data_IF_404791429543
#
_entry.id   IF_404791429543
#
_cell.length_a   1.000
_cell.length_b   1.000
_cell.length_c   1.000
_cell.angle_alpha   90.00
_cell.angle_beta   90.00
_cell.angle_gamma   90.00
#
_symmetry.space_group_name_H-M   'P 1'
#
loop_
_entity.id
_entity.type
_entity.pdbx_description
1 polymer ?
#
# COMPACT_ATOMS: atom_id res chain seq x y z
N UNK A 1 -9.86 11.55 -43.07
CA UNK A 1 -9.15 10.77 -41.89
C UNK A 1 -9.63 11.16 -40.74
N UNK A 2 -10.79 10.13 -40.52
CA UNK A 2 -11.06 10.46 -38.82
C UNK A 2 -9.68 9.51 -37.96
N UNK A 3 -8.96 9.84 -37.08
CA UNK A 3 -8.18 9.16 -36.02
C UNK A 3 -9.14 8.98 -34.80
N UNK A 4 -9.66 7.54 -35.38
CA UNK A 4 -10.44 6.90 -34.12
C UNK A 4 -9.21 6.65 -32.86
N UNK A 5 -9.37 7.53 -32.25
CA UNK A 5 -8.86 7.81 -30.52
C UNK A 5 -10.02 7.05 -29.44
N UNK A 6 -9.49 5.53 -30.16
CA UNK A 6 -10.11 4.80 -28.45
C UNK A 6 -10.25 5.19 -27.27
N UNK A 7 -10.63 5.99 -27.03
CA UNK A 7 -10.84 6.37 -25.36
C UNK A 7 -11.18 5.35 -24.93
N UNK A 8 -10.53 4.52 -24.40
CA UNK A 8 -11.02 3.23 -23.59
C UNK A 8 -10.78 4.34 -22.29
N UNK A 9 -12.57 4.68 -22.09
CA UNK A 9 -12.76 5.17 -20.80
C UNK A 9 -12.87 4.22 -19.25
N UNK A 10 -12.02 4.23 -18.89
CA UNK A 10 -11.66 3.75 -17.41
C UNK A 10 -12.70 4.45 -16.82
N UNK A 11 -13.76 4.14 -16.58
CA UNK A 11 -14.38 4.73 -15.39
C UNK A 11 -13.79 4.20 -14.48
N UNK A 12 -13.16 4.41 -13.60
CA UNK A 12 -12.44 3.59 -12.59
C UNK A 12 -13.25 4.29 -11.16
N UNK A 13 -14.93 3.02 -11.35
CA UNK A 13 -15.70 3.25 -10.78
C UNK A 13 -15.87 3.48 -9.23
N UNK A 14 -15.66 4.31 -8.51
CA UNK A 14 -16.24 4.65 -6.88
C UNK A 14 -15.56 3.37 -5.83
N UNK A 15 -14.18 2.93 -6.20
CA UNK A 15 -13.54 2.12 -4.94
C UNK A 15 -12.87 3.20 -4.29
N UNK A 16 -13.59 3.52 -3.47
CA UNK A 16 -12.78 4.34 -1.85
C UNK A 16 -12.17 2.93 -1.21
N UNK A 17 -10.55 2.92 -1.12
CA UNK A 17 -9.53 2.24 -0.24
C UNK A 17 -9.61 3.09 0.93
N UNK A 18 -9.41 2.45 2.34
CA UNK A 18 -9.21 2.58 3.62
C UNK A 18 -8.71 1.35 4.24
N UNK A 19 -7.64 1.97 5.25
CA UNK A 19 -7.28 1.26 5.90
C UNK A 19 -6.98 2.21 7.46
N UNK A 20 -7.02 1.39 8.32
CA UNK A 20 -6.71 1.98 9.91
C UNK A 20 -5.45 1.09 10.92
N UNK A 21 -4.41 1.63 11.38
CA UNK A 21 -4.17 2.74 11.19
C UNK A 21 -3.15 3.22 9.70
N UNK A 22 -3.54 3.96 9.62
CA UNK A 22 -2.28 4.75 8.30
C UNK A 22 -0.86 4.58 8.61
N UNK A 23 -0.26 4.41 9.93
CA UNK A 23 1.26 4.71 9.93
C UNK A 23 1.42 3.76 11.10
N UNK A 24 2.51 2.84 11.21
CA UNK A 24 3.26 2.25 12.10
C UNK A 24 4.74 2.40 12.03
N UNK A 25 5.17 2.46 13.49
CA UNK A 25 6.19 1.96 13.86
C UNK A 25 7.20 1.19 14.24
N UNK A 26 8.31 0.69 13.52
CA UNK A 26 8.79 -0.82 13.91
C UNK A 26 10.63 -0.26 14.46
N UNK A 27 11.11 -1.36 15.20
CA UNK A 27 12.28 -1.24 15.42
C UNK A 27 12.93 -1.88 14.37
N UNK A 28 14.41 -1.09 14.83
CA UNK A 28 15.57 -1.41 13.51
C UNK A 28 15.69 -2.74 13.36
N UNK A 29 15.36 -4.25 13.55
CA UNK A 29 15.52 -5.07 13.25
C UNK A 29 14.30 -5.39 12.23
N UNK A 30 13.53 -4.64 11.49
CA UNK A 30 12.33 -4.97 11.24
C UNK A 30 11.35 -6.01 11.67
N UNK A 31 10.62 -6.52 10.42
CA UNK A 31 9.53 -7.30 10.27
C UNK A 31 8.34 -7.81 9.90
N UNK A 32 7.55 -8.06 10.00
CA UNK A 32 6.25 -7.90 9.36
C UNK A 32 5.20 -7.12 10.20
N UNK A 33 4.33 -6.60 9.00
CA UNK A 33 3.38 -5.58 9.40
C UNK A 33 2.33 -5.76 8.58
N UNK A 34 1.20 -6.06 9.09
CA UNK A 34 -0.09 -6.27 8.76
C UNK A 34 -1.37 -5.39 8.63
N UNK A 35 -1.81 -5.07 7.96
CA UNK A 35 -3.21 -4.42 7.83
C UNK A 35 -4.09 -4.60 6.86
N UNK A 36 -5.26 -4.17 7.40
CA UNK A 36 -6.51 -5.01 6.28
C UNK A 36 -7.11 -3.70 5.81
N UNK A 37 -7.29 -3.76 4.35
CA UNK A 37 -7.58 -2.58 3.32
C UNK A 37 -8.85 -2.96 2.83
N UNK A 38 -10.26 -2.29 3.02
CA UNK A 38 -11.53 -2.10 2.69
C UNK A 38 -11.81 -1.63 1.55
N UNK A 39 -12.63 -1.68 0.66
CA UNK A 39 -12.97 -0.67 -0.49
C UNK A 39 -14.23 -0.58 -0.30
N UNK A 40 -15.08 0.79 -0.36
CA UNK A 40 -16.25 1.27 -0.24
C UNK A 40 -16.43 1.52 -1.55
N UNK A 41 -17.72 0.67 -1.79
CA UNK A 41 -18.39 0.62 -3.32
C UNK A 41 -19.56 0.29 -3.10
N UNK A 42 -20.54 0.93 -4.31
CA UNK A 42 -21.76 -0.32 -4.45
C UNK A 42 -21.74 -1.52 -5.00
N UNK A 43 -20.83 -1.71 -5.38
CA UNK A 43 -20.46 -3.18 -6.32
C UNK A 43 -19.08 -3.88 -5.81
N UNK A 44 -18.37 -4.82 -6.48
CA UNK A 44 -17.33 -5.75 -6.44
C UNK A 44 -16.24 -4.56 -7.11
N UNK A 45 -15.42 -4.20 -5.66
CA UNK A 45 -13.84 -3.82 -6.07
C UNK A 45 -12.87 -4.75 -6.59
N UNK A 46 -12.17 -4.07 -7.24
CA UNK A 46 -10.53 -4.99 -7.38
C UNK A 46 -10.15 -4.67 -6.35
N UNK A 47 -8.75 -5.71 -6.56
CA UNK A 47 -7.62 -5.52 -5.29
C UNK A 47 -7.06 -3.83 -5.56
N UNK A 48 -6.25 -2.90 -4.38
CA UNK A 48 -6.22 -2.05 -4.52
C UNK A 48 -4.78 -2.10 -5.32
N UNK A 49 -4.58 -1.10 -6.10
CA UNK A 49 -2.94 -0.81 -6.49
C UNK A 49 -2.11 -0.48 -5.16
N UNK A 50 -0.93 -1.14 -5.12
CA UNK A 50 0.48 -0.73 -4.11
C UNK A 50 1.42 -0.22 -5.32
N UNK A 51 1.37 1.26 -5.01
CA UNK A 51 2.73 1.57 -5.56
C UNK A 51 4.01 1.66 -4.08
N UNK A 52 5.03 1.16 -4.87
CA UNK A 52 5.68 0.79 -3.58
C UNK A 52 7.54 1.41 -3.87
N UNK A 53 7.89 2.19 -4.05
CA UNK A 53 9.31 2.54 -4.04
C UNK A 53 10.72 2.35 -2.93
N UNK A 54 10.17 2.06 -1.53
CA UNK A 54 10.88 1.89 -0.32
C UNK A 54 11.40 0.59 -1.20
N UNK A 55 12.40 0.50 -1.70
CA UNK A 55 13.29 -0.63 -1.22
C UNK A 55 13.32 -1.79 -0.04
N UNK A 56 13.45 -1.11 1.00
CA UNK A 56 13.50 -2.12 2.64
C UNK A 56 12.07 -2.46 2.49
N UNK A 57 11.12 -2.64 2.10
CA UNK A 57 9.95 -2.55 1.91
C UNK A 57 9.32 -3.73 0.57
N UNK A 58 8.88 -4.71 0.86
CA UNK A 58 8.23 -5.79 0.44
C UNK A 58 6.65 -6.11 0.62
N UNK A 59 5.58 -6.66 -0.32
CA UNK A 59 4.87 -6.98 0.22
C UNK A 59 4.14 -7.99 -0.17
N UNK A 60 2.75 -8.39 0.30
CA UNK A 60 1.79 -9.60 -0.38
C UNK A 60 0.61 -8.84 0.15
N UNK A 61 -0.16 -9.05 -0.89
CA UNK A 61 -1.50 -9.16 -0.37
C UNK A 61 -2.47 -10.48 -0.65
N UNK A 62 -3.33 -11.10 -0.05
CA UNK A 62 -3.78 -11.93 -0.09
C UNK A 62 -5.05 -11.79 -0.76
N UNK A 63 -6.31 -12.66 -1.20
CA UNK A 63 -7.13 -12.82 -2.36
C UNK A 63 -8.65 -11.53 -1.81
N UNK A 64 -8.35 -10.39 -2.70
CA UNK A 64 -9.37 -9.16 -2.32
C UNK A 64 -10.79 -10.02 -2.30
N UNK A 65 -11.81 -10.32 -1.33
CA UNK A 65 -12.96 -10.90 -1.92
C UNK A 65 -13.79 -10.09 -1.28
N UNK A 66 -14.87 -9.76 -1.56
CA UNK A 66 -16.14 -8.89 -1.06
C UNK A 66 -15.33 -7.15 -0.28
N UNK A 67 -15.02 -6.78 -1.74
CA UNK A 67 -14.07 -5.98 -0.86
C UNK A 67 -13.02 -5.61 0.19
N UNK A 68 -12.41 -6.28 0.55
CA UNK A 68 -11.71 -6.91 1.22
C UNK A 68 -10.64 -7.67 1.53
N UNK A 69 -9.48 -7.46 2.10
CA UNK A 69 -8.02 -8.46 1.72
C UNK A 69 -6.83 -7.87 2.76
N UNK A 70 -6.00 -8.40 3.19
CA UNK A 70 -4.94 -8.03 4.29
C UNK A 70 -3.76 -8.31 3.02
N UNK A 71 -2.85 -6.98 3.51
CA UNK A 71 -1.79 -6.56 3.24
C UNK A 71 -0.68 -7.20 4.18
N UNK A 72 0.11 -8.05 3.91
CA UNK A 72 1.68 -8.10 4.61
C UNK A 72 2.81 -7.71 4.09
N UNK A 73 3.27 -6.39 4.77
CA UNK A 73 4.07 -5.78 4.54
C UNK A 73 5.40 -6.59 5.28
N UNK A 74 6.58 -6.62 4.85
CA UNK A 74 8.21 -7.21 5.23
C UNK A 74 8.93 -6.12 5.09
N UNK A 75 9.40 -5.57 6.49
CA UNK A 75 10.80 -4.27 6.50
C UNK A 75 11.44 -4.70 6.88
N UNK A 76 12.77 -5.00 5.98
CA UNK A 76 13.86 -5.08 6.10
C UNK A 76 14.83 -4.46 7.43
N UNK A 77 15.45 -5.21 7.89
CA UNK A 77 16.50 -4.72 8.65
C UNK A 77 17.24 -3.08 8.66
N UNK A 78 16.57 -2.59 9.15
CA UNK A 78 17.71 -0.84 9.17
C UNK A 78 19.01 -0.96 10.13
N UNK A 79 20.38 -1.45 8.96
CA UNK A 79 21.57 -1.17 9.63
C UNK A 79 21.98 -0.16 9.67
N UNK A 80 21.75 1.63 9.60
CA UNK A 80 22.17 2.68 9.08
C UNK A 80 21.35 3.33 10.87
N UNK A 81 22.60 3.98 11.51
CA UNK A 81 22.15 4.58 12.94
C UNK A 81 21.01 6.07 12.58
N UNK A 82 20.77 6.25 10.76
CA UNK A 82 19.45 6.92 10.94
C UNK A 82 18.21 6.20 11.14
N UNK A 83 17.07 7.11 11.64
CA UNK A 83 15.95 6.41 11.54
C UNK A 83 15.39 6.54 9.60
N UNK A 84 14.59 6.17 9.14
CA UNK A 84 14.03 6.06 7.70
C UNK A 84 12.56 6.02 7.69
N UNK A 85 11.90 6.55 6.78
CA UNK A 85 10.59 6.78 6.28
C UNK A 85 9.96 6.33 5.22
N UNK A 86 8.74 5.53 5.22
CA UNK A 86 7.84 5.63 3.74
C UNK A 86 7.00 6.78 3.40
N UNK A 87 7.00 7.76 4.34
CA UNK A 87 5.95 8.41 3.97
C UNK A 87 5.36 8.97 2.69
N UNK A 88 6.83 8.97 1.44
CA UNK A 88 6.44 9.65 -0.21
C UNK A 88 6.69 8.46 -1.12
N UNK A 89 7.19 6.85 -0.02
CA UNK A 89 7.11 5.83 -1.13
C UNK A 89 5.82 4.63 -1.29
N UNK A 90 5.52 4.98 -0.11
CA UNK A 90 4.15 3.67 -0.37
C UNK A 90 2.77 4.22 -0.19
N UNK A 91 2.29 3.93 -1.25
CA UNK A 91 0.43 3.98 -1.24
C UNK A 91 -0.39 2.79 -1.61
N UNK A 92 -1.59 2.80 -1.08
CA UNK A 92 -2.39 1.42 -1.29
C UNK A 92 -3.79 2.00 -1.18
N UNK A 93 -3.79 2.10 -2.96
CA UNK A 93 -5.14 2.11 -3.72
C UNK A 93 -5.65 4.11 -3.29
N UNK A 94 -4.13 4.65 -3.93
CA UNK A 94 -4.12 6.10 -3.80
C UNK A 94 -3.71 6.81 -2.34
N UNK A 95 -4.36 6.13 -0.88
CA UNK A 95 -3.87 6.44 0.24
C UNK A 95 -2.81 6.08 0.37
N UNK A 96 -1.63 6.85 1.10
CA UNK A 96 -0.59 6.55 2.17
C UNK A 96 -0.30 5.87 3.47
N UNK A 97 0.70 4.52 3.24
CA UNK A 97 0.81 4.58 4.29
C UNK A 97 2.32 4.41 5.03
N UNK A 98 2.43 4.97 5.94
CA UNK A 98 4.04 4.93 6.52
C UNK A 98 4.26 4.09 7.61
N UNK A 99 5.16 3.74 7.23
CA UNK A 99 6.71 2.88 8.14
C UNK A 99 7.83 3.89 8.57
N UNK A 100 7.54 3.90 9.89
CA UNK A 100 8.63 4.25 10.58
C UNK A 100 9.67 3.44 11.11
N UNK A 101 10.91 3.40 10.51
CA UNK A 101 11.64 2.17 10.94
C UNK A 101 12.93 2.84 11.73
N UNK A 102 13.07 2.73 13.47
CA UNK A 102 14.54 3.25 13.86
C UNK A 102 15.74 2.79 13.38
N UNK A 103 16.39 3.71 13.40
CA UNK A 103 17.78 3.32 13.20
C UNK A 103 18.66 2.09 14.23
N UNK A 104 19.81 1.19 13.84
CA UNK A 104 20.28 0.96 14.84
C UNK A 104 21.55 1.23 16.18
N UNK A 105 20.83 1.20 16.99
CA UNK A 105 21.58 1.75 18.34
C UNK A 105 23.21 1.63 18.00
#
# INVERSE_FOLDING_TARGET
>A
MRKDITVGAIFETGCEYSFQPDTKSIGYEGGKITLTVTAQSAGSCPAPEVENSADWITYTMSAFTNNKGTITLTVAKNTDSAARTSKDELFIGGNSFVVDQSGQP
#
